data_IF_620287680266
#
_entry.id   IF_620287680266
#
_cell.length_a   1.000
_cell.length_b   1.000
_cell.length_c   1.000
_cell.angle_alpha   90.00
_cell.angle_beta   90.00
_cell.angle_gamma   90.00
#
_symmetry.space_group_name_H-M   'P 1'
#
loop_
_entity.id
_entity.type
_entity.pdbx_description
1 polymer ?
#
# COMPACT_ATOMS: atom_id res chain seq x y z
N UNK A 1 27.76 -1.54 9.01
CA UNK A 1 26.31 -1.17 9.42
C UNK A 1 25.81 -0.56 8.59
N UNK A 2 24.63 -0.94 8.52
CA UNK A 2 23.52 -0.77 7.58
C UNK A 2 23.44 0.82 7.95
N UNK A 3 23.62 1.60 7.25
CA UNK A 3 23.11 3.10 7.17
C UNK A 3 21.83 3.38 7.62
N UNK A 4 21.95 4.21 8.58
CA UNK A 4 21.03 4.27 9.30
C UNK A 4 20.06 5.65 8.43
N UNK A 5 18.90 4.87 8.31
CA UNK A 5 17.73 5.86 7.45
C UNK A 5 17.49 7.15 7.85
N UNK A 6 17.12 7.74 7.25
CA UNK A 6 16.67 9.36 7.51
C UNK A 6 15.68 8.98 8.24
N UNK A 7 15.07 9.81 9.33
CA UNK A 7 13.79 10.27 9.70
C UNK A 7 13.15 10.62 8.90
N UNK A 8 11.74 10.40 9.22
CA UNK A 8 10.53 10.29 8.05
C UNK A 8 10.40 12.33 8.77
N UNK A 9 9.72 12.97 7.66
CA UNK A 9 8.88 14.49 7.77
C UNK A 9 8.09 14.28 8.21
N UNK A 10 7.18 15.04 9.26
CA UNK A 10 5.55 14.39 9.38
C UNK A 10 5.16 15.86 8.87
N UNK A 11 3.79 15.56 7.97
CA UNK A 11 3.26 17.37 7.69
C UNK A 11 3.07 17.71 8.54
N UNK A 12 2.49 18.91 9.16
CA UNK A 12 2.15 19.26 10.15
C UNK A 12 0.78 19.63 10.09
N UNK A 13 0.24 19.53 8.63
CA UNK A 13 -1.20 20.02 8.36
C UNK A 13 -1.94 18.33 8.48
N UNK A 14 -1.16 17.18 7.80
CA UNK A 14 -2.24 16.13 7.89
C UNK A 14 -2.04 14.86 8.77
N UNK A 15 -0.30 15.19 9.45
CA UNK A 15 0.04 14.47 10.01
C UNK A 15 0.58 13.15 8.90
N UNK A 16 0.57 12.77 7.80
CA UNK A 16 0.98 12.02 7.03
C UNK A 16 2.99 12.49 6.93
N UNK A 17 3.48 11.27 6.55
CA UNK A 17 4.84 10.77 6.99
C UNK A 17 5.60 10.35 5.32
N UNK A 18 6.76 11.65 5.22
CA UNK A 18 6.95 11.40 4.05
C UNK A 18 8.95 11.52 3.86
N UNK A 19 9.54 10.55 3.28
CA UNK A 19 10.74 10.48 3.40
C UNK A 19 11.47 12.04 2.55
N UNK A 20 10.91 12.43 1.61
CA UNK A 20 11.13 13.95 1.29
C UNK A 20 10.25 15.17 2.51
N UNK A 21 11.19 16.10 2.48
CA UNK A 21 10.69 17.21 3.25
C UNK A 21 9.63 17.94 2.58
N UNK A 22 8.67 18.60 2.86
CA UNK A 22 8.01 19.50 2.28
C UNK A 22 7.05 18.41 0.92
N UNK A 23 6.73 17.58 0.89
CA UNK A 23 6.66 16.78 -0.21
C UNK A 23 5.45 17.18 -0.65
N UNK A 24 5.09 17.89 -2.05
CA UNK A 24 3.40 17.79 -2.24
C UNK A 24 2.87 16.40 -2.50
N UNK A 25 1.69 16.67 -1.63
CA UNK A 25 0.39 15.39 -1.68
C UNK A 25 -0.82 15.92 -1.69
N UNK A 26 -1.50 15.27 -1.94
CA UNK A 26 -2.78 15.22 -1.46
C UNK A 26 -3.00 15.93 -0.08
N UNK A 27 -3.11 17.00 0.54
CA UNK A 27 -2.84 16.99 1.89
C UNK A 27 -4.59 17.30 2.41
N UNK A 28 -4.99 16.09 3.06
CA UNK A 28 -5.98 16.31 3.06
C UNK A 28 -6.52 14.99 4.76
N UNK A 29 -7.41 15.14 5.35
CA UNK A 29 -7.67 14.08 7.10
C UNK A 29 -8.87 13.85 6.54
N UNK A 30 -9.21 12.40 6.45
CA UNK A 30 -10.33 11.67 6.47
C UNK A 30 -10.33 11.11 7.57
N UNK A 31 -11.64 10.50 7.38
CA UNK A 31 -11.79 8.87 8.54
C UNK A 31 -11.76 7.62 7.48
N UNK A 32 -11.42 6.44 8.25
CA UNK A 32 -11.10 5.66 7.75
C UNK A 32 -12.72 4.95 7.17
N UNK A 33 -13.60 5.57 7.67
CA UNK A 33 -15.15 4.36 8.04
C UNK A 33 -15.98 5.50 7.06
N UNK A 34 -15.22 6.58 6.29
CA UNK A 34 -16.23 7.35 5.52
C UNK A 34 -15.87 6.84 3.94
N UNK A 35 -15.05 5.89 3.92
CA UNK A 35 -14.97 4.68 2.77
C UNK A 35 -16.10 3.92 2.62
N UNK A 36 -16.32 3.73 3.80
CA UNK A 36 -17.67 2.40 3.99
C UNK A 36 -19.12 2.99 4.13
N UNK A 37 -19.14 4.24 4.29
CA UNK A 37 -20.56 4.71 4.59
C UNK A 37 -21.50 4.34 3.32
N UNK A 38 -22.72 3.83 3.24
CA UNK A 38 -23.55 3.06 2.09
C UNK A 38 -23.19 2.02 1.73
N UNK A 39 -21.89 1.54 2.20
CA UNK A 39 -21.74 0.09 1.52
C UNK A 39 -21.84 -1.01 2.03
N UNK A 40 -21.73 -2.46 2.02
CA UNK A 40 -22.56 -3.37 2.44
C UNK A 40 -21.32 -4.10 3.07
N UNK A 41 -21.67 -4.51 4.38
CA UNK A 41 -20.68 -4.46 5.53
C UNK A 41 -20.09 -5.81 5.38
N UNK A 42 -19.94 -6.36 4.31
CA UNK A 42 -19.15 -7.69 3.83
C UNK A 42 -17.83 -6.80 3.79
N UNK A 43 -17.71 -5.76 2.62
CA UNK A 43 -16.54 -4.77 2.18
C UNK A 43 -15.49 -4.43 2.99
N UNK A 44 -16.24 -3.81 4.62
CA UNK A 44 -15.45 -3.63 5.79
C UNK A 44 -14.67 -4.89 6.19
N UNK A 45 -15.52 -6.20 6.04
CA UNK A 45 -14.62 -7.53 6.59
C UNK A 45 -13.67 -7.64 5.42
N UNK A 46 -13.65 -7.61 4.58
CA UNK A 46 -12.42 -7.62 3.32
C UNK A 46 -11.41 -6.74 3.49
N UNK A 47 -11.80 -5.28 3.85
CA UNK A 47 -11.05 -4.37 4.17
C UNK A 47 -9.95 -4.78 5.52
N UNK A 48 -10.84 -5.37 6.93
CA UNK A 48 -9.71 -5.14 7.59
C UNK A 48 -9.36 -6.40 7.37
N UNK A 49 -9.46 -7.80 6.61
CA UNK A 49 -8.92 -9.12 6.64
C UNK A 49 -7.34 -8.89 5.85
N UNK A 50 -7.60 -7.80 5.03
CA UNK A 50 -6.49 -7.14 4.09
C UNK A 50 -5.30 -6.78 5.11
N UNK A 51 -5.67 -5.53 5.62
CA UNK A 51 -5.10 -4.59 6.57
C UNK A 51 -4.60 -5.71 7.57
N UNK A 52 -4.87 -6.34 8.21
CA UNK A 52 -4.80 -8.01 8.84
C UNK A 52 -3.29 -8.59 8.38
N UNK A 53 -3.44 -8.70 7.25
CA UNK A 53 -2.90 -9.38 6.02
C UNK A 53 -1.72 -8.34 5.79
N UNK A 54 -1.51 -7.52 5.62
CA UNK A 54 -0.41 -6.64 5.35
C UNK A 54 0.06 -6.61 6.78
N UNK A 55 0.05 -6.62 7.80
CA UNK A 55 0.16 -6.27 9.45
C UNK A 55 1.17 -8.27 9.31
N UNK A 56 0.91 -8.76 9.01
CA UNK A 56 1.46 -9.36 9.37
C UNK A 56 2.88 -9.07 8.86
N UNK A 57 3.57 -8.86 7.58
CA UNK A 57 4.74 -8.15 7.16
C UNK A 57 5.65 -7.73 8.44
N UNK A 58 4.99 -6.87 8.86
CA UNK A 58 5.53 -5.80 10.04
C UNK A 58 4.63 -4.68 10.04
N UNK A 59 4.89 -3.75 11.22
CA UNK A 59 4.26 -2.51 11.04
C UNK A 59 3.94 -1.68 9.91
N UNK A 60 2.58 -1.31 9.93
CA UNK A 60 2.04 -0.67 8.86
C UNK A 60 1.21 0.81 9.07
N UNK A 61 1.63 1.89 8.94
CA UNK A 61 0.68 2.95 9.35
C UNK A 61 -0.61 3.13 7.77
N UNK A 62 -1.67 3.14 8.59
CA UNK A 62 -2.69 3.64 7.68
C UNK A 62 -2.91 4.98 7.66
N UNK A 63 -3.05 5.49 6.08
CA UNK A 63 -3.84 6.97 5.60
C UNK A 63 -4.68 6.87 4.91
N UNK A 64 -5.74 7.66 5.21
CA UNK A 64 -6.58 7.83 4.12
C UNK A 64 -6.74 9.10 3.73
N UNK A 65 -6.98 9.13 2.22
CA UNK A 65 -7.66 10.33 1.16
C UNK A 65 -9.29 10.02 0.63
N UNK A 66 -9.08 11.17 0.26
CA UNK A 66 -10.99 11.46 -0.07
C UNK A 66 -10.83 10.21 -0.84
N UNK A 67 -10.63 9.78 -1.94
CA UNK A 67 -11.05 8.37 -2.80
C UNK A 67 -9.87 7.38 -2.35
N UNK A 68 -9.22 7.18 -1.39
CA UNK A 68 -8.01 5.96 -1.40
C UNK A 68 -7.56 5.97 0.28
N UNK A 69 -7.49 4.24 0.79
CA UNK A 69 -6.82 4.31 1.71
C UNK A 69 -5.06 3.27 1.62
N UNK A 70 -4.58 3.94 1.94
CA UNK A 70 -2.94 3.77 1.65
C UNK A 70 -2.01 3.42 3.00
N UNK A 71 -1.28 1.59 2.46
CA UNK A 71 -0.44 1.32 3.77
C UNK A 71 0.70 1.47 3.46
N UNK A 72 1.29 2.41 4.52
CA UNK A 72 2.83 2.60 4.39
C UNK A 72 3.83 2.28 5.48
N UNK A 73 4.90 2.00 5.56
CA UNK A 73 6.12 1.88 6.59
C UNK A 73 6.65 3.25 6.18
N UNK A 74 7.99 3.07 5.77
CA UNK A 74 9.00 3.99 5.27
C UNK A 74 8.07 4.64 4.45
N UNK A 75 7.64 4.29 2.99
CA UNK A 75 7.20 4.55 2.29
C UNK A 75 6.14 3.63 1.68
N UNK A 76 4.93 4.35 0.89
CA UNK A 76 3.78 4.08 0.71
C UNK A 76 4.02 2.07 -0.22
N UNK A 77 3.40 1.17 -0.03
CA UNK A 77 3.68 -0.10 -0.59
C UNK A 77 2.52 -0.63 -1.26
N UNK A 78 1.28 -0.16 -0.55
CA UNK A 78 0.01 -0.70 -0.77
C UNK A 78 -1.18 -0.03 -0.18
N UNK A 79 -2.41 -0.35 -1.05
CA UNK A 79 -3.42 0.47 -1.00
C UNK A 79 -4.84 -0.29 -1.14
N UNK A 80 -5.70 0.76 -0.78
CA UNK A 80 -6.98 0.15 -1.27
C UNK A 80 -7.83 1.30 -1.93
N UNK A 81 -9.30 0.83 -2.76
CA UNK A 81 -10.11 1.97 -3.08
C UNK A 81 -11.50 1.16 -3.21
N UNK A 82 -12.35 1.53 -1.94
CA UNK A 82 -13.55 0.96 -2.03
C UNK A 82 -14.55 1.42 -3.20
N UNK A 83 -14.82 0.35 -3.70
CA UNK A 83 -15.83 0.17 -4.58
C UNK A 83 -17.30 -0.26 -4.22
N UNK A 84 -18.26 0.14 -4.89
CA UNK A 84 -19.67 -0.26 -4.97
C UNK A 84 -20.21 -1.73 -4.31
N UNK A 85 -19.33 -2.37 -5.22
CA UNK A 85 -18.98 -4.21 -4.79
C UNK A 85 -18.00 -4.77 -4.40
N UNK A 86 -17.11 -4.39 -4.77
CA UNK A 86 -15.67 -4.74 -4.21
C UNK A 86 -14.32 -3.90 -3.63
N UNK A 87 -13.51 -4.15 -3.32
CA UNK A 87 -12.13 -3.23 -3.17
C UNK A 87 -11.37 -3.98 -3.85
N UNK A 88 -10.75 -2.28 -4.34
CA UNK A 88 -9.80 -2.62 -5.34
C UNK A 88 -8.64 -2.39 -4.74
N UNK A 89 -7.91 -3.54 -4.06
CA UNK A 89 -6.45 -3.58 -3.75
C UNK A 89 -5.15 -3.07 -4.67
N UNK A 90 -4.36 -2.51 -4.56
CA UNK A 90 -3.04 -2.77 -5.15
C UNK A 90 -1.65 -2.56 -4.03
N UNK A 91 -0.47 -3.38 -4.88
CA UNK A 91 0.43 -3.55 -4.09
C UNK A 91 2.09 -3.18 -5.72
N UNK A 92 2.65 -2.48 -4.49
CA UNK A 92 3.85 -1.81 -5.57
C UNK A 92 5.04 -2.85 -5.30
N UNK A 93 5.26 -3.16 -6.28
CA UNK A 93 6.55 -4.15 -6.59
C UNK A 93 7.79 -3.65 -7.62
N UNK A 94 8.85 -4.17 -7.25
CA UNK A 94 10.22 -3.66 -8.38
C UNK A 94 10.07 -4.25 -9.14
N UNK A 95 9.58 -5.43 -9.54
CA UNK A 95 9.24 -6.15 -11.44
C UNK A 95 7.45 -5.96 -11.53
N UNK A 96 7.80 -6.49 -12.83
CA UNK A 96 6.32 -6.67 -13.51
C UNK A 96 5.78 -8.40 -12.71
N UNK A 97 4.73 -8.51 -12.53
CA UNK A 97 4.44 -10.06 -12.45
C UNK A 97 2.71 -9.87 -13.14
N UNK A 98 2.94 -11.08 -13.98
CA UNK A 98 1.37 -11.32 -14.85
C UNK A 98 0.72 -12.90 -13.95
N UNK A 99 -0.03 -11.88 -12.82
CA UNK A 99 -0.69 -13.38 -12.52
C UNK A 99 -2.23 -12.68 -12.67
N UNK A 100 -3.23 -14.12 -12.32
CA UNK A 100 -4.47 -13.95 -12.88
C UNK A 100 -5.16 -12.97 -12.27
N UNK A 101 -4.52 -13.15 -10.87
CA UNK A 101 -5.75 -11.95 -9.84
C UNK A 101 -5.46 -9.97 -10.28
N UNK A 102 -4.21 -10.15 -11.19
CA UNK A 102 -3.42 -8.86 -11.46
C UNK A 102 -4.74 -8.48 -12.76
N UNK A 103 -5.62 -7.34 -12.55
CA UNK A 103 -6.30 -7.13 -13.85
C UNK A 103 -5.73 -5.63 -14.69
N UNK A 104 -4.78 -5.36 -14.07
CA UNK A 104 -4.37 -3.70 -14.36
C UNK A 104 -2.31 -3.82 -13.86
N UNK A 105 -1.87 -3.49 -14.50
CA UNK A 105 -0.41 -2.74 -14.13
C UNK A 105 -0.14 -1.70 -14.77
N UNK A 106 0.17 -0.69 -13.77
CA UNK A 106 0.89 0.62 -13.82
C UNK A 106 1.96 0.43 -13.75
N UNK A 107 2.85 1.12 -14.19
CA UNK A 107 4.56 1.55 -14.55
C UNK A 107 4.94 3.23 -14.42
N UNK A 108 4.52 3.60 -13.82
CA UNK A 108 5.61 5.21 -13.11
C UNK A 108 6.83 5.56 -13.84
N UNK A 109 7.55 4.27 -13.97
CA UNK A 109 8.79 3.97 -13.89
C UNK A 109 9.49 2.77 -14.76
N UNK A 110 10.09 2.48 -14.95
CA UNK A 110 10.60 1.27 -15.37
C UNK A 110 11.40 0.58 -14.02
N UNK A 111 11.05 0.95 -13.04
CA UNK A 111 11.17 -0.18 -12.21
C UNK A 111 10.47 -0.17 -11.15
N UNK A 112 8.87 0.74 -10.93
CA UNK A 112 8.15 0.77 -10.02
C UNK A 112 6.89 0.09 -10.94
N UNK A 113 6.41 -0.97 -10.35
CA UNK A 113 5.12 -1.17 -10.66
C UNK A 113 3.74 -1.57 -10.43
N UNK A 114 2.49 -1.18 -10.24
CA UNK A 114 1.92 -0.65 -9.32
C UNK A 114 0.66 -1.91 -9.68
N UNK A 115 0.29 -3.18 -9.16
CA UNK A 115 -0.36 -4.23 -9.63
C UNK A 115 -2.36 -4.25 -9.25
N UNK A 116 -2.74 -3.75 -9.95
CA UNK A 116 -4.32 -3.73 -9.18
C UNK A 116 -5.01 -5.34 -9.08
N UNK A 117 -5.95 -5.59 -8.25
CA UNK A 117 -6.60 -6.66 -8.15
C UNK A 117 -7.89 -6.16 -7.72
N UNK A 118 -9.17 -7.22 -7.79
CA UNK A 118 -10.23 -6.81 -6.60
C UNK A 118 -10.45 -7.82 -5.68
N UNK A 119 -10.44 -7.29 -4.74
CA UNK A 119 -11.11 -8.21 -3.73
C UNK A 119 -12.40 -8.35 -3.52
N UNK A 120 -13.54 -9.33 -3.43
CA UNK A 120 -15.15 -9.13 -3.68
C UNK A 120 -15.25 -10.56 -2.27
N UNK A 121 -14.21 -11.23 -1.83
CA UNK A 121 -14.72 -12.34 -1.11
C UNK A 121 -13.25 -12.12 -0.04
N UNK A 122 -13.88 -13.02 1.25
CA UNK A 122 -12.70 -13.17 2.23
C UNK A 122 -11.77 -14.03 2.20
N UNK A 123 -11.75 -15.27 0.73
CA UNK A 123 -11.41 -16.14 0.57
C UNK A 123 -10.35 -15.74 -0.82
N UNK A 124 -10.54 -14.39 -0.81
CA UNK A 124 -9.63 -13.69 -2.02
C UNK A 124 -8.29 -12.97 -1.18
N UNK A 125 -8.44 -13.07 0.09
CA UNK A 125 -7.36 -12.74 1.00
C UNK A 125 -6.49 -14.20 1.57
N UNK A 126 -5.77 -14.99 0.76
CA UNK A 126 -4.81 -15.93 0.74
C UNK A 126 -3.15 -15.83 0.90
N UNK A 127 -2.84 -16.62 0.72
CA UNK A 127 -1.61 -16.45 1.20
C UNK A 127 -0.61 -16.22 -0.13
N UNK A 128 -1.11 -16.49 -1.67
CA UNK A 128 -0.48 -15.59 -2.89
C UNK A 128 -0.68 -13.79 -2.37
N UNK A 129 -1.98 -13.64 -2.16
CA UNK A 129 -1.68 -12.44 -1.87
C UNK A 129 -0.86 -11.61 -0.71
N UNK A 130 -0.60 -12.73 0.18
CA UNK A 130 0.43 -12.67 1.70
C UNK A 130 1.99 -12.06 0.98
N UNK A 131 2.48 -13.05 -0.28
CA UNK A 131 3.64 -13.46 -0.72
C UNK A 131 4.52 -11.60 -1.45
N UNK A 132 2.85 -11.17 -2.03
CA UNK A 132 2.90 -9.94 -2.63
C UNK A 132 2.96 -8.67 -1.74
N UNK A 133 1.98 -8.81 -0.95
CA UNK A 133 2.37 -8.27 0.07
C UNK A 133 3.78 -7.80 1.07
N UNK A 134 4.70 -9.35 0.62
CA UNK A 134 5.74 -9.40 1.89
C UNK A 134 6.79 -8.83 0.94
N UNK A 135 7.00 -8.89 -0.83
CA UNK A 135 7.74 -8.24 -1.48
C UNK A 135 7.39 -6.23 -1.99
N UNK A 136 6.07 -6.19 -1.79
CA UNK A 136 5.79 -4.48 -1.81
C UNK A 136 6.06 -4.25 -0.20
N UNK A 137 5.64 -4.87 0.65
CA UNK A 137 6.51 -4.55 2.04
C UNK A 137 7.79 -4.18 2.39
N UNK A 138 8.68 -4.82 1.94
CA UNK A 138 10.33 -4.69 1.31
C UNK A 138 10.87 -3.41 0.35
N UNK A 139 9.76 -2.85 -0.50
CA UNK A 139 9.46 -1.95 -1.35
C UNK A 139 9.13 -1.26 -0.45
N UNK A 140 8.27 -0.96 0.57
CA UNK A 140 7.80 -0.24 2.04
C UNK A 140 8.77 0.81 2.64
N UNK A 141 10.03 -0.89 3.25
CA UNK A 141 10.97 -0.63 3.73
C UNK A 141 12.21 0.11 3.01
N UNK A 142 11.96 0.12 2.09
CA UNK A 142 13.24 1.11 0.54
C UNK A 142 14.70 -0.60 1.17
N UNK A 143 14.21 -1.43 1.20
CA UNK A 143 15.43 -2.63 1.11
C UNK A 143 15.77 -2.61 -0.27
N UNK A 144 15.39 -2.51 -1.69
CA UNK A 144 15.98 -2.62 -2.64
C UNK A 144 16.71 -1.00 -3.25
N UNK A 145 16.51 -0.14 -2.26
CA UNK A 145 17.74 0.92 -2.13
C UNK A 145 19.01 0.17 -1.85
N UNK A 146 18.87 -0.83 -0.99
CA UNK A 146 20.48 -1.17 -0.37
C UNK A 146 20.91 -2.25 -1.78
N UNK A 147 20.50 -2.85 -2.40
CA UNK A 147 20.81 -3.81 -3.31
C UNK A 147 21.45 -2.87 -4.39
N UNK A 148 21.01 -1.70 -5.03
CA UNK A 148 21.21 -0.75 -5.63
C UNK A 148 22.63 -0.27 -5.71
N UNK A 149 23.15 0.28 -4.22
CA UNK A 149 24.17 0.60 -3.40
C UNK A 149 25.52 -0.06 -3.40
N UNK A 150 25.16 -1.73 -3.96
CA UNK A 150 25.81 -2.23 -3.76
C UNK A 150 26.39 -2.73 -5.27
N UNK A 151 25.92 -2.71 -6.19
CA UNK A 151 26.32 -2.52 -7.57
C UNK A 151 26.85 -1.30 -8.30
N UNK A 152 26.86 -0.38 -7.65
CA UNK A 152 27.56 0.97 -8.02
C UNK A 152 28.33 1.35 -7.29
#
# INVERSE_FOLDING_TARGET
MPEKKKPLWTCPKCGHRFVTPNMWHSCSRHSLDDHFKGKAPILRKIFDRYLALAKKCGPVTVYTQKTRIIFQMRVRFAGAVVKKNWIEGGVWLKRKVEYPRFFRIESPTPRDHIHRFRLTKLEDIDNELLEFLREAYAVGCQEHLNALAADG
#
